data_IF_124129805725
#
_entry.id   IF_124129805725
#
_cell.length_a   1.000
_cell.length_b   1.000
_cell.length_c   1.000
_cell.angle_alpha   90.00
_cell.angle_beta   90.00
_cell.angle_gamma   90.00
#
_symmetry.space_group_name_H-M   'P 1'
#
loop_
_entity.id
_entity.type
_entity.pdbx_description
1 polymer ?
#
# COMPACT_ATOMS: atom_id res chain seq x y z
N UNK A 1 -3.96 9.68 35.96
CA UNK A 1 -3.33 9.92 34.59
C UNK A 1 -4.34 10.42 33.39
N UNK A 2 -4.36 11.30 33.01
CA UNK A 2 -5.52 11.70 32.07
C UNK A 2 -5.44 11.00 30.74
N UNK A 3 -6.76 10.01 30.45
CA UNK A 3 -6.44 9.88 29.35
C UNK A 3 -7.00 10.97 27.99
N UNK A 4 -5.54 11.53 27.41
CA UNK A 4 -5.34 12.55 26.21
C UNK A 4 -5.84 11.87 25.48
N UNK A 5 -6.42 12.12 24.58
CA UNK A 5 -7.23 11.33 23.16
C UNK A 5 -6.39 11.87 22.16
N UNK A 6 -5.24 13.00 22.17
CA UNK A 6 -4.41 13.07 21.21
C UNK A 6 -3.39 12.04 21.53
N UNK A 7 -3.28 12.02 22.93
CA UNK A 7 -1.96 10.77 23.32
C UNK A 7 -2.09 9.67 22.49
N UNK A 8 -3.82 9.37 23.01
CA UNK A 8 -4.54 7.79 22.54
C UNK A 8 -3.99 7.85 20.42
N UNK A 9 -4.49 8.87 19.93
CA UNK A 9 -4.57 9.12 18.51
C UNK A 9 -2.97 9.11 18.01
N UNK A 10 -1.77 9.42 18.45
CA UNK A 10 -0.49 9.31 18.20
C UNK A 10 -0.23 7.75 18.61
N UNK A 11 -0.28 7.06 19.18
CA UNK A 11 0.42 6.01 19.79
C UNK A 11 -0.34 4.37 18.83
N UNK A 12 -1.20 4.90 17.54
CA UNK A 12 -1.38 4.63 16.54
C UNK A 12 -1.44 4.81 15.07
N UNK A 13 -0.27 5.37 15.00
CA UNK A 13 0.35 5.64 13.51
C UNK A 13 0.35 4.48 12.65
N UNK A 14 -0.58 4.03 12.23
CA UNK A 14 -0.07 2.65 11.26
C UNK A 14 0.08 3.06 9.88
N UNK A 15 1.68 2.79 9.59
CA UNK A 15 2.03 3.16 8.48
C UNK A 15 2.12 1.72 7.32
N UNK A 16 1.94 1.73 6.69
CA UNK A 16 1.64 0.57 5.61
C UNK A 16 2.54 1.26 3.85
N UNK A 17 3.02 0.34 3.15
CA UNK A 17 4.57 0.89 2.17
C UNK A 17 3.64 -0.22 1.05
N UNK A 18 3.38 0.52 0.10
CA UNK A 18 2.67 0.03 -0.97
C UNK A 18 3.70 -0.37 -2.19
N UNK A 19 4.18 -1.05 -2.68
CA UNK A 19 5.56 -1.04 -4.03
C UNK A 19 5.20 -2.42 -4.67
N UNK A 20 5.69 -2.40 -5.95
CA UNK A 20 5.72 -3.23 -7.19
C UNK A 20 6.89 -3.79 -6.77
N UNK A 21 6.57 -5.48 -6.61
CA UNK A 21 7.29 -6.41 -6.67
C UNK A 21 7.69 -7.10 -7.88
N UNK A 22 8.85 -7.60 -8.02
CA UNK A 22 8.44 -8.63 -9.25
C UNK A 22 9.20 -9.82 -8.63
N UNK A 23 8.09 -10.77 -8.87
CA UNK A 23 8.40 -12.44 -9.08
C UNK A 23 9.28 -12.93 -9.42
N UNK A 24 10.25 -13.64 -8.98
CA UNK A 24 11.56 -14.01 -9.69
C UNK A 24 10.86 -15.58 -10.31
N UNK A 25 11.26 -15.89 -12.05
CA UNK A 25 11.32 -17.06 -11.96
C UNK A 25 11.77 -18.17 -11.76
N UNK A 26 10.24 -18.95 -11.19
CA UNK A 26 10.64 -20.29 -11.09
C UNK A 26 10.22 -21.19 -12.39
N UNK A 27 10.93 -21.95 -12.86
CA UNK A 27 10.43 -22.84 -13.56
C UNK A 27 9.77 -22.50 -15.16
N UNK A 28 10.04 -22.62 -16.59
CA UNK A 28 9.63 -22.77 -17.33
C UNK A 28 9.12 -21.96 -18.49
N UNK A 29 8.28 -20.88 -17.85
CA UNK A 29 7.52 -19.67 -18.50
C UNK A 29 8.05 -18.32 -18.92
N UNK A 30 7.53 -17.82 -20.10
CA UNK A 30 8.21 -16.12 -20.25
C UNK A 30 7.78 -15.16 -19.62
N UNK A 31 6.80 -15.44 -18.39
CA UNK A 31 5.86 -14.34 -18.54
C UNK A 31 6.36 -14.03 -16.60
N UNK A 32 7.21 -12.65 -16.36
CA UNK A 32 7.87 -12.37 -15.59
C UNK A 32 6.05 -11.58 -14.85
N UNK A 33 5.77 -12.19 -13.61
CA UNK A 33 4.49 -11.59 -13.07
C UNK A 33 4.75 -10.81 -12.01
N UNK A 34 4.27 -9.50 -12.75
CA UNK A 34 4.13 -7.84 -11.67
C UNK A 34 2.68 -8.05 -10.67
N UNK A 35 3.48 -7.80 -9.45
CA UNK A 35 2.70 -7.95 -8.33
C UNK A 35 2.79 -6.36 -7.30
N UNK A 36 1.68 -5.67 -7.29
CA UNK A 36 1.74 -4.86 -5.73
C UNK A 36 1.93 -5.71 -4.92
N UNK A 37 2.71 -5.09 -3.57
CA UNK A 37 2.29 -5.48 -2.29
C UNK A 37 2.46 -4.35 -1.63
N UNK A 38 1.10 -4.71 -0.35
CA UNK A 38 0.83 -3.84 0.98
C UNK A 38 1.70 -4.19 2.21
N UNK A 39 2.68 -3.77 2.53
CA UNK A 39 3.43 -4.93 3.64
C UNK A 39 3.67 -3.24 5.15
N UNK A 40 3.61 -3.54 5.93
CA UNK A 40 3.22 -2.96 7.58
C UNK A 40 4.99 -1.93 7.23
N UNK A 41 5.04 -0.94 7.92
CA UNK A 41 6.18 -0.30 8.29
C UNK A 41 6.66 -0.60 10.00
N UNK A 42 7.94 -0.60 9.65
CA UNK A 42 8.73 -0.92 11.54
C UNK A 42 9.15 -2.15 11.95
N UNK A 43 8.19 -3.08 11.65
CA UNK A 43 8.72 -4.66 11.91
C UNK A 43 9.54 -5.11 11.04
N UNK A 44 10.94 -5.84 11.68
CA UNK A 44 10.93 -7.06 10.96
C UNK A 44 10.73 -8.57 11.47
N UNK A 45 10.38 -9.33 10.59
CA UNK A 45 10.45 -9.49 9.49
C UNK A 45 8.97 -8.33 9.05
N UNK A 46 9.18 -7.79 7.90
CA UNK A 46 7.95 -6.63 7.13
C UNK A 46 6.72 -7.88 7.36
N UNK A 47 5.83 -7.45 7.50
CA UNK A 47 4.44 -7.94 8.03
C UNK A 47 3.56 -7.55 6.21
N UNK A 48 3.38 -8.64 5.26
CA UNK A 48 2.69 -8.85 4.60
C UNK A 48 0.99 -8.63 4.63
N UNK A 49 0.30 -7.52 4.51
CA UNK A 49 -1.15 -7.67 4.68
C UNK A 49 -1.44 -7.64 3.46
N UNK A 50 -1.09 -7.70 2.37
CA UNK A 50 -1.53 -7.68 1.10
C UNK A 50 -1.23 -8.06 -0.10
N UNK A 51 -1.39 -8.20 -1.39
CA UNK A 51 -0.82 -8.52 -2.69
C UNK A 51 -1.77 -8.61 -3.53
N UNK A 52 -1.25 -7.82 -5.07
CA UNK A 52 -2.49 -7.91 -6.09
C UNK A 52 -1.53 -8.21 -7.53
N UNK A 53 -1.93 -9.01 -8.08
CA UNK A 53 -1.00 -9.16 -9.39
C UNK A 53 -1.55 -7.69 -10.25
N UNK A 54 -0.36 -7.63 -10.94
CA UNK A 54 -0.92 -6.61 -12.16
C UNK A 54 -1.29 -7.28 -13.78
N UNK A 55 -2.41 -7.07 -14.17
CA UNK A 55 -2.61 -8.07 -15.20
C UNK A 55 -2.21 -7.26 -16.52
N UNK A 56 -2.43 -7.80 -17.28
CA UNK A 56 -2.03 -7.29 -19.14
C UNK A 56 -2.71 -6.78 -18.97
N UNK A 57 -2.34 -5.11 -19.69
CA UNK A 57 -2.95 -3.93 -19.63
C UNK A 57 -2.64 -3.02 -18.98
N UNK A 58 -2.69 -3.33 -17.66
CA UNK A 58 -3.05 -2.70 -16.54
C UNK A 58 -1.41 -1.39 -16.23
N UNK A 59 -2.07 -0.69 -15.79
CA UNK A 59 -1.05 -0.09 -14.72
C UNK A 59 -0.82 -0.25 -13.50
N UNK A 60 0.91 0.41 -12.28
CA UNK A 60 1.18 -0.35 -11.68
C UNK A 60 -0.57 0.21 -10.42
N UNK A 61 -0.71 1.38 -10.43
CA UNK A 61 -1.55 2.47 -10.19
C UNK A 61 -3.23 1.70 -9.83
N UNK A 62 -3.30 0.80 -11.26
CA UNK A 62 -4.83 0.28 -11.25
C UNK A 62 -4.80 -0.88 -10.65
N UNK A 63 -3.55 -1.71 -10.02
CA UNK A 63 -3.95 -2.91 -9.38
C UNK A 63 -3.54 -2.11 -7.59
N UNK A 64 -2.97 -1.58 -7.82
CA UNK A 64 -2.47 -0.43 -6.50
C UNK A 64 -4.03 -0.38 -5.74
N UNK A 65 -5.28 0.18 -6.84
CA UNK A 65 -6.42 0.48 -6.10
C UNK A 65 -6.89 -0.71 -6.09
N UNK A 66 -6.96 -1.40 -6.75
CA UNK A 66 -7.68 -2.87 -6.45
C UNK A 66 -7.21 -2.90 -4.92
N UNK A 67 -5.74 -3.37 -4.95
CA UNK A 67 -4.83 -4.12 -3.49
C UNK A 67 -5.89 -3.29 -2.04
N UNK A 68 -6.39 -1.61 -2.22
CA UNK A 68 -6.33 -0.54 -1.40
C UNK A 68 -7.86 -0.74 -1.04
N UNK A 69 -8.77 -1.28 -2.52
CA UNK A 69 -10.07 -1.42 -2.30
C UNK A 69 -10.30 -2.20 -1.59
N UNK A 70 -9.58 -4.10 -1.45
CA UNK A 70 -9.80 -5.05 -1.06
C UNK A 70 -8.76 -5.06 0.62
N UNK A 71 -8.70 -4.00 0.48
CA UNK A 71 -7.44 -3.63 2.41
C UNK A 71 -8.72 -3.12 2.97
N UNK A 72 -9.51 -2.23 2.29
CA UNK A 72 -10.31 -1.25 2.93
C UNK A 72 -11.51 -2.11 3.06
N UNK A 73 -11.91 -2.98 2.34
CA UNK A 73 -13.14 -3.78 2.47
C UNK A 73 -12.77 -4.57 3.81
N UNK A 74 -11.59 -5.29 3.72
CA UNK A 74 -11.44 -6.27 5.18
C UNK A 74 -11.17 -5.85 6.08
N UNK A 75 -10.08 -4.62 6.23
CA UNK A 75 -9.46 -3.81 7.73
C UNK A 75 -10.59 -2.50 7.91
N UNK A 76 -11.08 -2.34 7.02
CA UNK A 76 -11.53 -0.99 7.00
C UNK A 76 -10.19 0.35 6.69
N UNK A 77 -10.03 0.70 8.48
CA UNK A 77 -8.98 2.00 8.15
C UNK A 77 -7.48 0.69 8.29
N UNK A 78 -6.91 0.35 7.05
CA UNK A 78 -5.77 -0.22 7.43
C UNK A 78 -4.56 0.22 7.59
N UNK A 79 -4.57 1.71 7.27
CA UNK A 79 -3.46 2.71 7.54
C UNK A 79 -3.91 4.34 7.60
N UNK A 80 -3.18 5.05 8.40
CA UNK A 80 -3.19 6.54 8.04
C UNK A 80 -2.54 6.77 7.68
N UNK A 81 -1.02 6.08 6.84
CA UNK A 81 -0.40 6.57 6.13
C UNK A 81 0.05 5.36 5.24
N UNK A 82 0.24 5.91 3.91
CA UNK A 82 0.69 4.93 2.68
C UNK A 82 1.80 5.34 2.02
N UNK A 83 3.05 4.88 2.12
CA UNK A 83 4.30 4.98 1.75
C UNK A 83 4.45 4.44 0.41
N UNK A 84 4.87 5.61 -0.63
CA UNK A 84 4.65 4.94 -1.85
C UNK A 84 6.04 5.26 -2.79
N UNK A 85 6.58 4.41 -3.76
CA UNK A 85 7.26 5.22 -4.78
C UNK A 85 6.63 6.14 -5.52
N UNK A 86 8.01 7.09 -6.27
CA UNK A 86 7.35 8.06 -7.08
C UNK A 86 6.07 7.56 -8.36
N UNK A 87 6.23 6.47 -9.05
CA UNK A 87 5.80 5.94 -9.91
C UNK A 87 4.40 6.13 -9.73
N UNK A 88 3.82 5.84 -7.84
CA UNK A 88 1.98 6.25 -7.46
C UNK A 88 1.95 7.98 -6.81
N UNK A 89 2.35 8.90 -7.29
CA UNK A 89 2.85 10.54 -7.07
C UNK A 89 1.90 10.88 -8.20
N UNK A 90 0.99 10.27 -8.53
CA UNK A 90 -0.16 10.94 -9.71
C UNK A 90 -1.52 11.37 -9.14
N UNK A 91 -2.15 12.43 -9.51
CA UNK A 91 -3.03 12.81 -8.58
C UNK A 91 -4.29 12.07 -8.40
N UNK A 92 -4.78 11.10 -9.70
CA UNK A 92 -5.75 9.99 -9.58
C UNK A 92 -5.82 8.95 -8.00
N UNK A 93 -4.29 8.79 -7.92
CA UNK A 93 -3.91 7.84 -7.29
C UNK A 93 -3.95 8.40 -5.51
N UNK A 94 -3.33 9.44 -5.40
CA UNK A 94 -3.16 10.16 -4.48
C UNK A 94 -4.95 10.74 -3.93
N UNK A 95 -6.00 11.34 -4.91
CA UNK A 95 -7.32 11.79 -4.37
C UNK A 95 -7.64 10.49 -4.02
N UNK A 96 -7.80 9.15 -4.68
CA UNK A 96 -8.14 7.76 -4.11
C UNK A 96 -8.04 7.63 -2.95
N UNK A 97 -6.89 7.46 -2.11
CA UNK A 97 -6.39 7.31 -0.79
C UNK A 97 -6.94 8.33 0.21
N UNK A 98 -6.82 9.70 -0.25
CA UNK A 98 -7.99 10.55 0.38
C UNK A 98 -9.18 10.48 0.70
N UNK A 99 -9.50 10.79 -0.17
CA UNK A 99 -10.89 10.10 -0.15
C UNK A 99 -11.50 8.83 0.82
N UNK A 100 -10.54 8.06 1.28
CA UNK A 100 -10.79 7.33 2.51
C UNK A 100 -9.87 7.50 3.06
N UNK A 101 -9.60 8.51 3.52
CA UNK A 101 -9.04 9.46 4.81
C UNK A 101 -7.60 8.81 4.96
N UNK A 102 -7.27 8.48 3.95
CA UNK A 102 -5.35 7.79 4.05
C UNK A 102 -4.64 8.77 3.42
N UNK A 103 -3.36 9.38 4.28
CA UNK A 103 -2.28 10.13 3.62
C UNK A 103 -1.26 9.45 2.86
N UNK A 104 -0.79 9.98 2.05
CA UNK A 104 0.50 9.58 1.29
C UNK A 104 1.93 10.09 1.82
N UNK A 105 2.86 9.34 1.62
CA UNK A 105 4.16 9.90 1.81
C UNK A 105 4.75 9.12 0.33
N UNK A 106 5.17 10.14 -0.90
CA UNK A 106 5.61 9.54 -1.84
C UNK A 106 7.15 9.93 -1.55
N UNK A 107 8.18 8.83 -1.99
CA UNK A 107 9.60 9.09 -2.19
C UNK A 107 9.79 9.32 -3.45
N UNK A 108 10.23 10.91 -3.84
CA UNK A 108 10.39 11.17 -4.89
C UNK A 108 11.59 10.32 -5.55
N UNK A 109 11.88 10.73 -6.52
CA UNK A 109 13.14 9.68 -7.69
C UNK A 109 14.07 10.75 -8.10
#
# INVERSE_FOLDING_TARGET
>A
MVDNPIVTAIKKLFAAVINKARRSKMGGSPTSHKVVICQIVGGKPPLIIGQEPILPGEGKTTAAKRLVEWLYRVYKHFADVVVVDAGYAKAPFINYLLSKNIHIVARPK
#
